data_IF_181775454310
#
_entry.id   IF_181775454310
#
_cell.length_a   1.000
_cell.length_b   1.000
_cell.length_c   1.000
_cell.angle_alpha   90.00
_cell.angle_beta   90.00
_cell.angle_gamma   90.00
#
_symmetry.space_group_name_H-M   'P 1'
#
loop_
_entity.id
_entity.type
_entity.pdbx_description
1 polymer ?
#
# COMPACT_ATOMS: atom_id res chain seq x y z
N UNK A 1 -4.31 6.76 -6.60
CA UNK A 1 -4.54 7.41 -5.57
C UNK A 1 -5.36 8.71 -5.16
N UNK A 2 -4.62 9.63 -5.65
CA UNK A 2 -5.00 11.18 -5.84
C UNK A 2 -6.25 11.25 -6.72
N UNK A 3 -6.56 10.05 -8.01
CA UNK A 3 -7.78 10.63 -8.68
C UNK A 3 -8.53 10.55 -7.65
N UNK A 4 -8.66 9.10 -7.26
CA UNK A 4 -9.95 8.68 -6.18
C UNK A 4 -10.05 9.14 -5.05
N UNK A 5 -9.01 9.99 -4.40
CA UNK A 5 -9.26 10.96 -3.46
C UNK A 5 -9.92 12.15 -3.94
N UNK A 6 -9.90 12.55 -5.21
CA UNK A 6 -10.08 13.49 -5.71
C UNK A 6 -12.06 13.55 -5.84
N UNK A 7 -12.35 12.24 -6.57
CA UNK A 7 -13.66 11.83 -6.36
C UNK A 7 -14.45 12.00 -4.80
N UNK A 8 -13.57 11.32 -4.18
CA UNK A 8 -14.23 11.04 -2.49
C UNK A 8 -13.15 10.87 -1.72
N UNK A 9 -12.92 11.35 -1.20
CA UNK A 9 -12.04 11.92 0.22
C UNK A 9 -12.14 11.27 1.26
N UNK A 10 -13.70 10.40 1.61
CA UNK A 10 -14.16 9.81 2.67
C UNK A 10 -14.11 8.22 2.87
N UNK A 11 -13.60 7.97 1.29
CA UNK A 11 -13.49 6.69 1.04
C UNK A 11 -12.05 5.99 0.67
N UNK A 12 -12.36 4.89 1.75
CA UNK A 12 -10.87 3.95 2.21
C UNK A 12 -10.66 3.70 0.89
N UNK A 13 -9.38 3.47 0.68
CA UNK A 13 -8.67 3.47 -0.39
C UNK A 13 -7.96 2.09 -0.43
N UNK A 14 -8.01 0.74 -1.22
CA UNK A 14 -7.43 -0.57 -1.67
C UNK A 14 -6.11 -0.92 -2.01
N UNK A 15 -5.20 -1.19 -1.40
CA UNK A 15 -3.72 -0.90 -2.23
C UNK A 15 -3.56 -2.67 -2.36
N UNK A 16 -3.94 -3.43 -3.41
CA UNK A 16 -3.33 -4.45 -3.18
C UNK A 16 -2.08 -4.95 -4.02
N UNK A 17 -1.16 -6.16 -3.17
CA UNK A 17 0.37 -5.75 -3.56
C UNK A 17 0.82 -7.29 -3.26
N UNK A 18 1.16 -7.68 -5.05
CA UNK A 18 2.24 -8.48 -4.95
C UNK A 18 3.20 -8.40 -5.96
N UNK A 19 4.23 -8.15 -4.54
CA UNK A 19 5.36 -7.80 -5.57
C UNK A 19 6.41 -7.81 -5.20
N UNK A 20 7.84 -8.87 -5.79
CA UNK A 20 9.24 -8.63 -5.34
C UNK A 20 10.01 -7.81 -4.68
N UNK A 21 9.40 -6.51 -5.14
CA UNK A 21 10.32 -5.17 -4.22
C UNK A 21 10.22 -4.59 -6.12
N UNK A 22 11.33 -4.01 -6.13
CA UNK A 22 11.87 -3.02 -6.75
C UNK A 22 13.19 -1.97 -6.35
N UNK A 23 12.56 -0.78 -7.46
CA UNK A 23 13.69 0.24 -7.11
C UNK A 23 13.38 1.48 -6.04
N UNK A 24 13.93 1.65 -5.31
CA UNK A 24 13.62 2.88 -3.95
C UNK A 24 13.08 3.86 -4.10
N UNK A 25 13.25 4.60 -5.29
CA UNK A 25 13.10 5.76 -5.34
C UNK A 25 11.73 5.85 -5.39
N UNK A 26 11.03 5.07 -6.74
CA UNK A 26 9.44 4.95 -6.84
C UNK A 26 8.94 4.43 -5.96
N UNK A 27 9.40 3.64 -5.30
CA UNK A 27 8.59 2.70 -4.07
C UNK A 27 8.00 3.96 -3.03
N UNK A 28 9.58 4.88 -2.75
CA UNK A 28 9.58 6.23 -1.78
C UNK A 28 8.26 7.01 -2.33
N UNK A 29 8.06 6.84 -3.31
CA UNK A 29 7.06 8.45 -4.57
C UNK A 29 6.04 7.59 -4.26
N UNK A 30 5.69 6.29 -4.54
CA UNK A 30 4.22 6.04 -3.92
C UNK A 30 4.02 5.84 -2.34
N UNK A 31 4.63 5.87 -2.08
CA UNK A 31 4.39 6.00 -0.22
C UNK A 31 4.39 7.58 0.09
N UNK A 32 5.24 8.36 -0.01
CA UNK A 32 4.54 9.77 -0.41
C UNK A 32 3.59 10.04 -0.53
N UNK A 33 2.57 9.19 -1.94
CA UNK A 33 1.42 9.50 -2.20
C UNK A 33 0.02 8.69 -1.44
N UNK A 34 0.75 8.16 -1.03
CA UNK A 34 0.25 7.41 0.36
C UNK A 34 -0.64 8.26 1.43
N UNK A 35 0.69 8.91 2.48
CA UNK A 35 0.48 9.08 3.04
C UNK A 35 -0.29 11.15 2.52
N UNK A 36 -0.05 11.36 1.82
CA UNK A 36 -0.52 12.90 1.14
C UNK A 36 -2.19 12.89 0.70
N UNK A 37 -2.78 11.49 0.73
CA UNK A 37 -4.10 11.39 0.37
C UNK A 37 -4.69 11.43 1.28
N UNK A 38 -6.08 12.30 1.97
CA UNK A 38 -6.79 11.94 2.75
C UNK A 38 -7.55 10.89 3.61
N UNK A 39 -8.11 9.95 2.51
CA UNK A 39 -8.35 8.69 2.63
C UNK A 39 -7.52 7.62 3.03
N UNK A 40 -8.12 7.35 4.17
CA UNK A 40 -6.77 6.15 4.93
C UNK A 40 -6.90 5.09 3.48
N UNK A 41 -5.17 4.47 3.59
CA UNK A 41 -4.79 3.45 2.77
C UNK A 41 -5.01 2.62 3.40
N UNK A 42 -5.97 1.41 2.41
CA UNK A 42 -5.41 -0.48 3.34
C UNK A 42 -5.13 -0.67 2.42
N UNK A 43 -3.93 -1.70 2.65
CA UNK A 43 -2.76 -2.68 2.11
C UNK A 43 -3.20 -3.83 2.21
N UNK A 44 -3.58 -4.39 0.98
CA UNK A 44 -3.56 -6.09 1.16
C UNK A 44 -2.48 -7.01 0.53
N UNK A 45 -1.83 -7.79 1.27
CA UNK A 45 -0.65 -8.43 0.59
C UNK A 45 -1.70 -9.83 0.21
N UNK A 46 -0.69 -9.73 -1.43
CA UNK A 46 -1.41 -11.46 -1.80
C UNK A 46 0.00 -12.20 -2.46
N UNK A 47 0.07 -13.15 -1.75
CA UNK A 47 1.39 -13.76 -2.82
C UNK A 47 2.56 -13.49 -1.64
N UNK A 48 3.29 -12.60 -2.50
CA UNK A 48 4.70 -12.20 -2.17
C UNK A 48 4.07 -10.16 -1.74
N UNK A 49 4.76 -10.02 -0.94
CA UNK A 49 5.10 -8.79 -0.77
C UNK A 49 6.95 -8.61 0.05
N UNK A 50 7.90 -7.99 -1.02
CA UNK A 50 9.33 -8.22 -0.41
C UNK A 50 10.00 -6.77 -0.59
N UNK A 51 11.11 -6.61 -0.10
CA UNK A 51 10.99 -5.29 -0.10
C UNK A 51 10.28 -4.37 0.12
N UNK A 52 10.40 -3.11 -1.30
CA UNK A 52 9.94 -2.20 -1.50
C UNK A 52 8.64 -2.54 -1.17
N UNK A 53 8.27 -3.60 -1.47
CA UNK A 53 6.61 -4.28 -1.60
C UNK A 53 6.42 -4.54 -0.20
N UNK A 54 7.12 -4.98 1.00
CA UNK A 54 7.20 -4.59 2.52
C UNK A 54 6.75 -3.78 3.05
N UNK A 55 8.00 -2.55 2.45
CA UNK A 55 7.84 -1.59 2.80
C UNK A 55 6.57 -0.61 2.61
N UNK A 56 5.80 -0.77 1.60
CA UNK A 56 4.69 -0.33 1.07
C UNK A 56 3.27 -0.92 1.75
N UNK A 57 3.23 -2.35 2.26
CA UNK A 57 2.58 -2.58 3.07
C UNK A 57 2.39 -2.52 4.14
N UNK A 58 3.37 -2.24 4.75
CA UNK A 58 4.14 -1.48 6.15
C UNK A 58 3.35 0.04 6.07
N UNK A 59 3.43 0.61 5.08
CA UNK A 59 3.02 2.06 5.11
C UNK A 59 1.26 2.50 5.01
N UNK A 60 0.76 1.17 4.90
CA UNK A 60 -0.74 1.46 5.12
C UNK A 60 -1.09 1.88 6.71
N UNK A 61 -2.18 2.37 6.48
CA UNK A 61 -3.38 2.98 8.03
C UNK A 61 -2.66 2.26 8.97
N UNK A 62 -2.64 2.37 10.16
CA UNK A 62 -2.49 1.77 11.16
C UNK A 62 -3.64 0.91 11.55
N UNK A 63 -3.54 -0.72 11.88
CA UNK A 63 -5.06 -1.27 11.95
C UNK A 63 -5.47 -1.78 10.62
N UNK A 64 -5.46 -1.41 9.26
CA UNK A 64 -6.26 -1.53 8.12
C UNK A 64 -5.16 -2.13 7.17
N UNK A 65 -3.75 -3.29 7.79
CA UNK A 65 -2.88 -3.89 7.23
C UNK A 65 -3.07 -5.48 6.90
N UNK A 66 -3.53 -6.05 6.00
CA UNK A 66 -3.96 -7.11 5.78
C UNK A 66 -3.02 -8.39 4.79
N UNK A 67 -2.51 -9.11 5.35
CA UNK A 67 -2.60 -10.41 4.00
C UNK A 67 -3.18 -11.79 4.35
N UNK A 68 -3.32 -12.25 2.60
CA UNK A 68 -3.67 -13.25 2.98
C UNK A 68 -2.75 -14.37 3.50
N UNK A 69 -3.55 -15.86 4.23
CA UNK A 69 -2.88 -16.60 4.96
C UNK A 69 -1.76 -17.31 4.45
N UNK A 70 -1.26 -17.13 3.41
CA UNK A 70 -0.29 -18.31 2.72
C UNK A 70 0.46 -16.93 2.07
N UNK A 71 0.26 -15.62 2.06
CA UNK A 71 1.07 -14.47 2.01
C UNK A 71 2.26 -14.25 2.78
N UNK A 72 3.42 -14.16 1.57
CA UNK A 72 4.69 -13.99 2.25
C UNK A 72 5.30 -12.40 2.65
N UNK A 73 5.21 -12.30 3.14
CA UNK A 73 6.40 -10.37 3.65
C UNK A 73 7.67 -10.92 3.67
N UNK A 74 8.54 -10.57 2.93
CA UNK A 74 9.84 -10.20 3.33
C UNK A 74 10.71 -9.24 3.17
#
# INVERSE_FOLDING_TARGET
MVYLSIENDTKDLYLFINSPGGWVIPGVAIYDTMQFVQPDVHTICMGLAASLGSFLLAGGEITKRLAFPQARRQ
#
